data_IF_815732200984
#
_entry.id   IF_815732200984
#
_cell.length_a   1.000
_cell.length_b   1.000
_cell.length_c   1.000
_cell.angle_alpha   90.00
_cell.angle_beta   90.00
_cell.angle_gamma   90.00
#
_symmetry.space_group_name_H-M   'P 1'
#
loop_
_entity.id
_entity.type
_entity.pdbx_description
1 polymer ?
#
# COMPACT_ATOMS: atom_id res chain seq x y z
N UNK A 1 -0.13 2.84 -22.84
CA UNK A 1 -1.23 2.29 -22.12
C UNK A 1 -0.89 2.07 -20.74
N UNK A 2 -1.85 2.85 -19.96
CA UNK A 2 -1.66 2.57 -18.41
C UNK A 2 -2.19 1.20 -18.32
N UNK A 3 -1.76 0.22 -17.52
CA UNK A 3 -2.14 -1.21 -17.31
C UNK A 3 -3.30 -1.00 -16.08
N UNK A 4 -4.47 -1.77 -16.23
CA UNK A 4 -5.74 -1.70 -15.57
C UNK A 4 -4.89 -2.37 -14.32
N UNK A 5 -4.83 -2.06 -13.14
CA UNK A 5 -4.23 -2.15 -11.96
C UNK A 5 -5.26 -2.82 -11.02
N UNK A 6 -6.40 -3.31 -11.39
CA UNK A 6 -7.78 -4.16 -11.30
C UNK A 6 -7.64 -5.80 -11.67
N UNK A 7 -6.38 -5.86 -13.06
CA UNK A 7 -6.15 -6.97 -13.33
C UNK A 7 -4.90 -7.47 -12.78
N UNK A 8 -4.12 -7.12 -12.46
CA UNK A 8 -2.86 -8.12 -11.29
C UNK A 8 -3.02 -9.06 -10.67
N UNK A 9 -3.03 -10.38 -11.75
CA UNK A 9 -3.38 -11.92 -11.31
C UNK A 9 -3.31 -11.95 -9.71
N UNK A 10 -1.85 -11.70 -8.96
CA UNK A 10 -1.51 -11.87 -7.61
C UNK A 10 -2.43 -11.06 -6.96
N UNK A 11 -2.84 -9.61 -7.01
CA UNK A 11 -3.83 -9.20 -6.25
C UNK A 11 -5.34 -9.94 -6.60
N UNK A 12 -5.69 -10.29 -7.15
CA UNK A 12 -7.34 -11.35 -7.69
C UNK A 12 -6.94 -12.40 -6.57
N UNK A 13 -5.78 -12.97 -6.51
CA UNK A 13 -5.18 -13.99 -5.91
C UNK A 13 -5.16 -13.77 -4.30
N UNK A 14 -4.68 -12.58 -3.98
CA UNK A 14 -5.07 -12.15 -2.58
C UNK A 14 -6.40 -11.90 -2.00
N UNK A 15 -7.14 -11.39 -2.82
CA UNK A 15 -8.87 -11.14 -2.90
C UNK A 15 -9.33 -12.87 -2.66
N UNK A 16 -9.36 -13.66 -3.42
CA UNK A 16 -9.94 -14.61 -2.99
C UNK A 16 -9.26 -15.52 -1.87
N UNK A 17 -7.87 -15.48 -1.68
CA UNK A 17 -7.66 -16.31 -0.55
C UNK A 17 -7.88 -15.61 0.95
N UNK A 18 -8.17 -14.47 0.91
CA UNK A 18 -8.86 -13.01 2.53
C UNK A 18 -10.12 -13.75 2.12
N UNK A 19 -11.00 -14.20 0.96
CA UNK A 19 -11.97 -14.61 0.75
C UNK A 19 -12.90 -12.80 1.39
N UNK A 20 -12.21 -11.84 0.12
CA UNK A 20 -12.66 -10.71 0.67
C UNK A 20 -14.18 -10.80 -0.77
N UNK A 21 -15.34 -9.57 -0.25
CA UNK A 21 -16.15 -9.50 -1.13
C UNK A 21 -15.90 -9.60 -2.98
N UNK A 22 -16.52 -9.94 -3.45
CA UNK A 22 -16.68 -10.03 -4.93
C UNK A 22 -16.54 -8.28 -5.64
N UNK A 23 -16.93 -7.21 -5.02
CA UNK A 23 -17.31 -6.15 -5.31
C UNK A 23 -15.77 -4.83 -4.75
N UNK A 24 -14.85 -5.66 -4.39
CA UNK A 24 -13.42 -5.42 -3.81
C UNK A 24 -13.16 -4.88 -4.70
N UNK A 25 -12.56 -3.22 -4.19
CA UNK A 25 -11.71 -2.40 -4.99
C UNK A 25 -9.87 -2.69 -4.78
N UNK A 26 -8.89 -2.85 -5.57
CA UNK A 26 -7.79 -2.62 -5.03
C UNK A 26 -7.08 -1.47 -5.41
N UNK A 27 -6.90 -0.43 -4.55
CA UNK A 27 -6.81 1.12 -4.22
C UNK A 27 -5.20 1.37 -4.60
N UNK A 28 -4.20 0.52 -4.38
CA UNK A 28 -2.98 0.39 -4.88
C UNK A 28 -2.06 0.16 -3.41
N UNK A 29 -0.73 0.02 -3.87
CA UNK A 29 0.31 -0.02 -2.43
C UNK A 29 0.45 0.77 -1.91
N UNK A 30 0.51 0.59 -0.68
CA UNK A 30 0.98 1.75 0.26
C UNK A 30 1.86 1.34 1.16
N UNK A 31 2.61 2.38 2.14
CA UNK A 31 3.76 1.70 2.77
C UNK A 31 3.34 1.94 4.09
N UNK A 32 3.32 0.80 5.08
CA UNK A 32 2.76 0.61 6.05
C UNK A 32 3.85 0.05 7.29
N UNK A 33 3.54 0.75 8.18
CA UNK A 33 4.69 0.26 9.77
C UNK A 33 4.02 -0.38 10.66
N UNK A 34 4.01 -1.66 10.67
CA UNK A 34 3.53 -2.78 11.50
C UNK A 34 3.38 -2.35 13.05
N UNK A 35 4.39 -2.02 13.25
CA UNK A 35 5.09 -1.38 14.68
C UNK A 35 3.81 -0.67 15.06
N UNK A 36 3.85 0.49 14.59
CA UNK A 36 2.67 1.48 14.77
C UNK A 36 1.40 1.62 14.35
N UNK A 37 0.87 0.67 13.55
CA UNK A 37 -0.05 0.70 12.48
C UNK A 37 -0.41 2.13 12.01
N UNK A 38 0.77 2.50 11.56
CA UNK A 38 0.73 3.36 10.12
C UNK A 38 0.88 3.21 8.88
N UNK A 39 0.71 4.54 8.00
CA UNK A 39 0.97 4.24 6.76
C UNK A 39 1.36 5.89 6.45
N UNK A 40 1.81 5.58 5.04
CA UNK A 40 2.61 6.95 4.81
C UNK A 40 1.88 7.54 4.25
N UNK A 41 1.44 8.64 4.53
CA UNK A 41 0.50 9.49 3.79
C UNK A 41 0.87 10.49 2.94
N UNK A 42 2.16 11.32 3.15
CA UNK A 42 3.03 12.16 2.49
C UNK A 42 4.66 11.97 2.38
N UNK A 43 5.47 12.51 1.34
CA UNK A 43 6.40 12.36 1.47
C UNK A 43 7.04 14.01 0.99
N UNK A 44 7.42 14.71 1.26
CA UNK A 44 7.81 16.13 1.64
C UNK A 44 9.40 16.37 1.06
N UNK A 45 9.89 16.39 -0.85
CA UNK A 45 10.90 16.21 -0.83
C UNK A 45 11.39 17.79 -1.15
N UNK A 46 12.54 18.54 -0.28
CA UNK A 46 12.83 19.83 -0.50
C UNK A 46 14.15 19.87 -0.30
N UNK A 47 15.03 20.17 -1.32
CA UNK A 47 16.70 20.38 -1.61
C UNK A 47 17.04 18.91 -0.99
N UNK A 48 17.92 19.07 -0.17
CA UNK A 48 18.58 17.65 0.43
C UNK A 48 17.70 17.04 1.68
N UNK A 49 16.55 17.92 2.02
CA UNK A 49 15.40 17.33 3.36
C UNK A 49 14.44 16.13 2.43
N UNK A 50 14.28 15.03 3.20
CA UNK A 50 13.54 14.72 2.65
C UNK A 50 12.49 14.46 4.51
N UNK A 51 11.14 14.77 4.25
CA UNK A 51 10.37 14.40 5.30
C UNK A 51 8.95 13.20 5.23
N UNK A 52 8.60 12.90 5.84
CA UNK A 52 7.28 11.47 5.78
C UNK A 52 6.25 11.45 6.90
N UNK A 53 5.32 12.15 6.11
CA UNK A 53 4.02 11.84 7.30
C UNK A 53 3.75 10.61 7.29
N UNK A 54 3.41 10.32 8.22
CA UNK A 54 2.70 9.02 8.70
C UNK A 54 1.81 9.06 9.49
N UNK A 55 0.60 8.11 9.16
CA UNK A 55 -0.89 8.58 10.21
C UNK A 55 -1.49 6.99 10.29
N UNK A 56 -2.52 7.10 11.17
CA UNK A 56 -3.36 5.94 11.03
C UNK A 56 -4.68 5.27 10.52
N UNK A 57 -4.70 6.36 9.40
CA UNK A 57 -5.83 6.39 8.49
C UNK A 57 -5.71 5.54 6.92
N UNK A 58 -5.88 4.52 6.89
CA UNK A 58 -5.38 3.79 5.29
C UNK A 58 -6.00 4.04 4.64
N UNK A 59 -7.21 5.12 4.24
CA UNK A 59 -7.96 5.58 2.93
C UNK A 59 -7.29 6.72 2.90
N UNK A 60 -6.66 7.77 3.44
CA UNK A 60 -5.60 8.84 3.59
C UNK A 60 -4.12 8.71 2.98
N UNK A 61 -3.81 7.19 2.93
CA UNK A 61 -2.41 6.51 2.43
C UNK A 61 -2.24 7.27 0.83
N UNK A 62 -0.75 7.09 0.61
CA UNK A 62 -0.53 7.71 -0.12
C UNK A 62 -0.61 6.15 -0.90
N UNK A 63 -0.99 6.19 -2.10
CA UNK A 63 -1.53 5.04 -3.06
C UNK A 63 -0.41 5.16 -4.03
N UNK A 64 0.24 4.13 -3.99
CA UNK A 64 1.45 4.01 -5.49
C UNK A 64 0.55 3.04 -6.72
N UNK A 65 0.88 2.96 -7.32
CA UNK A 65 -0.13 2.72 -8.47
C UNK A 65 1.06 1.14 -8.85
N UNK A 66 1.82 1.22 -8.50
CA UNK A 66 3.06 -0.01 -8.45
C UNK A 66 3.74 -0.33 -7.27
N UNK A 67 3.82 -2.03 -7.28
CA UNK A 67 4.60 -2.39 -6.19
C UNK A 67 6.41 -1.73 -6.17
N UNK A 68 6.89 -1.53 -7.06
CA UNK A 68 7.90 -1.24 -7.20
C UNK A 68 8.21 0.38 -6.82
N UNK A 69 7.19 1.04 -6.94
CA UNK A 69 7.43 2.95 -6.11
C UNK A 69 7.12 2.61 -4.94
N UNK A 70 6.47 1.33 -4.52
CA UNK A 70 6.17 1.59 -3.14
C UNK A 70 7.36 0.83 -2.09
N UNK A 71 7.87 0.14 -2.81
CA UNK A 71 9.04 -0.42 -2.58
C UNK A 71 10.33 0.60 -2.38
N UNK A 72 10.82 1.30 -3.48
CA UNK A 72 11.49 2.37 -3.46
C UNK A 72 11.05 3.05 -2.11
N UNK A 73 10.42 3.78 -1.95
CA UNK A 73 10.01 4.68 -0.75
C UNK A 73 10.01 3.56 0.89
N UNK A 74 9.63 2.44 0.51
CA UNK A 74 10.33 1.76 1.99
C UNK A 74 11.98 1.46 2.27
N UNK A 75 12.47 1.14 1.18
CA UNK A 75 14.14 0.87 0.87
C UNK A 75 14.52 2.24 1.35
N UNK A 76 13.94 3.50 0.94
CA UNK A 76 14.74 4.73 0.99
C UNK A 76 14.39 4.94 3.05
N UNK A 77 13.21 4.64 3.08
CA UNK A 77 12.69 4.83 4.63
C UNK A 77 13.60 4.19 4.96
N UNK A 78 13.83 2.71 5.19
CA UNK A 78 14.72 1.47 6.04
C UNK A 78 14.50 1.33 7.04
N UNK A 79 13.32 2.00 7.95
CA UNK A 79 13.01 1.46 9.23
C UNK A 79 11.59 0.44 9.28
N UNK A 80 11.91 -0.72 8.87
CA UNK A 80 10.77 -1.72 9.27
C UNK A 80 9.69 -1.44 8.51
N UNK A 81 9.27 -0.26 7.43
CA UNK A 81 7.96 -0.48 6.62
C UNK A 81 8.06 -1.57 5.99
N UNK A 82 6.84 -1.43 5.42
CA UNK A 82 7.25 -2.69 4.24
C UNK A 82 5.65 -1.98 3.65
N UNK A 83 5.64 -2.92 2.41
CA UNK A 83 4.75 -2.70 1.32
C UNK A 83 3.34 -3.52 1.46
N UNK A 84 2.57 -3.18 1.62
CA UNK A 84 0.92 -3.53 1.98
C UNK A 84 0.08 -3.30 0.70
N UNK A 85 -1.42 -4.20 0.44
CA UNK A 85 -2.30 -3.70 -0.40
C UNK A 85 -3.34 -3.32 0.14
N UNK A 86 -3.66 -1.92 -0.01
CA UNK A 86 -4.96 -1.65 0.28
C UNK A 86 -6.44 -1.84 -0.88
N UNK A 87 -7.46 -2.65 -0.40
CA UNK A 87 -8.77 -2.61 -0.39
C UNK A 87 -9.93 -1.59 -0.01
N UNK A 88 -10.50 -1.32 -0.90
CA UNK A 88 -11.94 -1.03 -0.60
C UNK A 88 -12.83 -2.02 -0.81
N UNK A 89 -13.80 -2.68 0.27
CA UNK A 89 -14.56 -3.52 0.41
C UNK A 89 -15.88 -3.32 0.32
N UNK A 90 -16.06 -1.62 0.40
CA UNK A 90 -17.18 -1.26 0.56
C UNK A 90 -17.71 -0.48 1.88
N UNK A 91 -18.20 -1.07 3.23
CA UNK A 91 -18.44 -0.58 4.57
C UNK A 91 -16.72 -0.28 5.15
N UNK A 92 -16.12 -1.05 4.87
CA UNK A 92 -14.51 -0.20 5.40
C UNK A 92 -13.27 -0.85 3.99
N UNK A 93 -12.04 -0.06 4.47
CA UNK A 93 -10.31 0.00 4.05
C UNK A 93 -9.91 -1.26 5.04
N UNK A 94 -9.36 -2.54 3.50
CA UNK A 94 -8.75 -3.35 4.41
C UNK A 94 -7.22 -3.27 3.72
N UNK A 95 -6.55 -3.47 4.79
CA UNK A 95 -4.86 -3.71 4.64
C UNK A 95 -4.50 -4.76 4.64
N UNK A 96 -3.87 -5.44 3.80
CA UNK A 96 -3.15 -6.78 3.49
C UNK A 96 -1.50 -6.50 3.26
N UNK A 97 -0.83 -7.12 4.01
CA UNK A 97 0.34 -7.78 4.19
C UNK A 97 0.48 -9.02 3.85
N UNK A 98 1.17 -9.07 2.19
CA UNK A 98 1.27 -10.67 1.88
C UNK A 98 2.47 -10.69 1.16
N UNK A 99 3.16 -11.86 1.39
CA UNK A 99 4.92 -11.85 1.65
C UNK A 99 5.48 -11.75 0.24
N UNK A 100 4.37 -12.05 -0.59
CA UNK A 100 5.26 -11.91 -2.40
C UNK A 100 5.29 -10.07 -2.42
N UNK A 101 4.32 -9.47 -1.89
CA UNK A 101 5.35 -7.52 -1.77
C UNK A 101 5.79 -7.58 -0.62
N UNK A 102 5.67 -8.07 0.48
CA UNK A 102 6.62 -7.66 1.58
C UNK A 102 7.81 -7.27 1.53
N UNK A 103 8.39 -6.70 0.84
CA UNK A 103 9.78 -6.79 0.63
C UNK A 103 10.22 -5.37 -0.40
#
# INVERSE_FOLDING_TARGET
>A
MKKNKDKDPKVQQVIEEFGLPKNTKFLGFVCHLPASDEFLHEVKRVDDIEGRLWGAIPRLAHKYQTHREAKKEVDLYGDGAVVALLFDVGPQYIVIIDEDYAG
#
